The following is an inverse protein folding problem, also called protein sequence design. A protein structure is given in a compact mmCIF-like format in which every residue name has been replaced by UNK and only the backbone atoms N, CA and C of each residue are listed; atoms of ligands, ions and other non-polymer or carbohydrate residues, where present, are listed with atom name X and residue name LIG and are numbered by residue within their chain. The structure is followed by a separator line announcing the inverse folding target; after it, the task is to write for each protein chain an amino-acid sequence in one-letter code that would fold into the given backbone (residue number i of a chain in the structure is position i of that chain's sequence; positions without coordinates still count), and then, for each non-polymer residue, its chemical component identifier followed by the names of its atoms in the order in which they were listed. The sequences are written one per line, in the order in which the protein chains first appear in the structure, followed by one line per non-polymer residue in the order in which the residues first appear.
data_IF_793446176205
#
_entry.id   IF_793446176205
#
_cell.length_a   1.000
_cell.length_b   1.000
_cell.length_c   1.000
_cell.angle_alpha   90.00
_cell.angle_beta   90.00
_cell.angle_gamma   90.00
#
_symmetry.space_group_name_H-M   'P 1'
#
loop_
_entity.id
_entity.type
_entity.pdbx_description
1 polymer ?
#
# COMPACT_ATOMS: atom_id res chain seq x y z
N UNK A 1 -9.33 18.42 -8.25
CA UNK A 1 -8.79 17.92 -6.91
C UNK A 1 -9.43 17.48 -5.94
N UNK A 2 -8.59 15.74 -5.36
CA UNK A 2 -9.33 15.49 -4.24
C UNK A 2 -9.29 16.10 -2.92
N UNK A 3 -9.48 16.60 -2.68
CA UNK A 3 -9.09 17.79 -1.04
C UNK A 3 -9.53 16.82 0.23
N UNK A 4 -8.48 16.25 0.90
CA UNK A 4 -9.03 15.17 2.03
C UNK A 4 -8.26 16.02 3.50
N UNK A 5 -9.55 16.41 3.77
CA UNK A 5 -9.14 17.32 5.05
C UNK A 5 -8.71 16.58 6.16
N UNK A 6 -9.67 15.41 6.29
CA UNK A 6 -9.52 14.21 7.52
C UNK A 6 -9.11 12.90 6.90
N UNK A 7 -8.86 12.27 8.00
CA UNK A 7 -8.01 10.97 7.33
C UNK A 7 -9.25 10.63 6.67
N UNK A 8 -9.89 9.61 5.74
CA UNK A 8 -10.88 9.30 5.28
C UNK A 8 -10.86 7.78 6.13
N UNK A 9 -12.20 7.13 6.59
CA UNK A 9 -12.33 5.72 7.18
C UNK A 9 -13.82 5.26 6.75
N UNK A 10 -13.52 4.10 6.70
CA UNK A 10 -15.11 3.67 6.59
C UNK A 10 -15.12 3.18 5.11
N UNK A 11 -16.23 4.01 4.97
CA UNK A 11 -16.96 3.92 3.01
C UNK A 11 -16.04 5.02 2.09
N UNK A 12 -15.59 6.20 2.57
CA UNK A 12 -14.78 7.15 1.98
C UNK A 12 -13.80 6.39 1.91
N UNK A 13 -12.80 5.80 3.00
CA UNK A 13 -11.63 4.96 2.50
C UNK A 13 -12.05 3.96 1.56
N UNK A 14 -12.48 2.90 1.30
CA UNK A 14 -13.40 2.34 0.58
C UNK A 14 -13.62 2.54 -0.44
N UNK A 15 -14.33 3.93 -0.83
CA UNK A 15 -14.23 4.61 -2.11
C UNK A 15 -13.32 4.86 -3.00
N UNK A 16 -12.37 5.23 -2.05
CA UNK A 16 -11.10 6.07 -2.76
C UNK A 16 -10.36 5.04 -3.25
N UNK A 17 -9.83 3.50 -2.64
CA UNK A 17 -9.08 2.17 -3.08
C UNK A 17 -9.88 1.76 -4.35
N UNK A 18 -11.46 2.17 -4.21
CA UNK A 18 -12.31 1.14 -5.34
C UNK A 18 -11.99 2.29 -6.65
N UNK A 19 -11.92 3.57 -6.58
CA UNK A 19 -11.64 4.51 -7.61
C UNK A 19 -10.25 4.05 -7.93
N UNK A 20 -8.99 4.33 -7.42
CA UNK A 20 -7.84 4.47 -7.55
C UNK A 20 -7.82 2.48 -8.37
N UNK A 21 -8.13 1.40 -7.70
CA UNK A 21 -8.27 0.21 -8.72
C UNK A 21 -8.63 0.74 -9.99
N UNK A 22 -9.76 1.50 -10.29
CA UNK A 22 -10.02 1.25 -11.83
C UNK A 22 -9.28 2.30 -12.25
N UNK A 23 -8.36 3.23 -12.17
CA UNK A 23 -7.50 4.19 -12.57
C UNK A 23 -6.23 3.50 -12.84
N UNK A 24 -5.71 3.12 -11.82
CA UNK A 24 -4.58 2.72 -11.52
C UNK A 24 -4.23 1.30 -12.39
N UNK A 25 -2.84 0.99 -12.61
CA UNK A 25 -2.48 -0.01 -13.14
C UNK A 25 -1.85 -1.19 -12.38
N UNK A 26 -1.10 -0.74 -11.04
CA UNK A 26 -0.42 -1.11 -10.24
C UNK A 26 -0.29 -0.59 -8.79
N UNK A 27 -0.25 -1.51 -7.66
CA UNK A 27 -0.26 -0.76 -6.36
C UNK A 27 0.97 -1.20 -5.82
N UNK A 28 1.18 0.51 -4.78
CA UNK A 28 2.77 -0.63 -3.89
C UNK A 28 1.82 -0.28 -2.60
N UNK A 29 2.73 -1.31 -1.64
CA UNK A 29 2.54 -1.62 -0.37
C UNK A 29 3.60 -1.73 0.86
N UNK A 30 3.59 -0.10 1.54
CA UNK A 30 4.79 -0.22 1.64
C UNK A 30 5.22 -0.90 3.32
N UNK A 31 6.28 -1.65 4.03
CA UNK A 31 6.42 -2.06 5.25
C UNK A 31 7.50 -1.75 5.51
N UNK A 32 7.81 -0.02 6.28
CA UNK A 32 8.99 0.37 6.98
C UNK A 32 10.00 -0.55 8.41
N UNK A 33 10.85 -0.72 7.89
CA UNK A 33 10.98 -1.80 9.15
C UNK A 33 10.76 -0.54 10.75
N UNK A 34 10.49 0.46 10.57
CA UNK A 34 10.47 1.77 11.87
C UNK A 34 9.10 1.45 12.26
N UNK A 35 8.35 0.75 11.78
CA UNK A 35 6.90 0.44 12.19
C UNK A 35 6.41 -0.87 12.65
N UNK A 36 6.40 -1.12 13.83
CA UNK A 36 5.80 -2.32 14.11
C UNK A 36 4.18 -2.69 13.60
N UNK A 37 4.23 -3.80 12.91
CA UNK A 37 2.89 -3.96 12.71
C UNK A 37 2.21 -4.57 13.91
N UNK A 38 0.77 -4.10 14.18
CA UNK A 38 -0.49 -4.93 14.65
C UNK A 38 -0.45 -6.35 13.85
N UNK A 39 -1.35 -7.10 15.24
CA UNK A 39 -1.63 -8.45 14.87
C UNK A 39 -2.78 -8.36 13.61
N UNK A 40 -3.55 -7.01 13.22
CA UNK A 40 -4.15 -6.86 12.12
C UNK A 40 -4.05 -6.52 10.65
N UNK A 41 -2.87 -5.75 11.06
CA UNK A 41 -1.58 -5.66 10.19
C UNK A 41 -1.13 -6.64 9.36
N UNK A 42 -0.80 -7.55 10.20
CA UNK A 42 -0.07 -8.81 9.61
C UNK A 42 -0.68 -9.95 9.04
N UNK A 43 -1.71 -9.97 9.85
CA UNK A 43 -2.91 -10.54 9.20
C UNK A 43 -3.31 -10.10 7.30
N UNK A 44 -3.61 -8.84 7.36
CA UNK A 44 -3.87 -8.68 5.80
C UNK A 44 -3.25 -8.66 5.10
N UNK A 45 -1.24 -8.60 5.78
CA UNK A 45 -0.58 -8.78 4.61
C UNK A 45 -0.23 -10.69 4.13
N UNK A 46 -0.72 -11.47 5.09
CA UNK A 46 -0.39 -12.50 4.93
C UNK A 46 -1.90 -13.03 4.06
N UNK A 47 -3.22 -11.89 4.20
CA UNK A 47 -4.17 -12.07 2.98
C UNK A 47 -3.79 -11.77 1.75
N UNK A 48 -3.21 -11.21 1.57
CA UNK A 48 -2.22 -10.12 0.58
C UNK A 48 -1.45 -10.97 -0.48
N UNK A 49 -0.79 -11.83 0.32
CA UNK A 49 0.74 -12.35 -0.57
C UNK A 49 -0.22 -12.90 -1.79
N UNK A 50 -1.31 -14.04 -2.19
CA UNK A 50 -1.34 -14.46 -3.48
C UNK A 50 -1.64 -13.13 -4.37
N UNK A 51 -1.67 -12.11 -3.98
CA UNK A 51 -1.90 -11.09 -4.86
C UNK A 51 -0.62 -10.04 -5.15
N UNK A 52 0.68 -10.41 -4.19
CA UNK A 52 1.80 -10.12 -4.68
C UNK A 52 2.49 -10.21 -5.61
N UNK A 53 2.70 -9.08 -6.78
CA UNK A 53 3.33 -9.73 -7.99
C UNK A 53 4.90 -10.00 -7.44
N UNK A 54 5.46 -8.84 -7.03
CA UNK A 54 7.40 -9.18 -6.53
C UNK A 54 6.96 -7.93 -5.34
N UNK A 55 7.99 -8.76 -4.19
CA UNK A 55 8.46 -7.89 -3.16
C UNK A 55 10.30 -7.49 -3.16
N UNK A 56 10.30 -5.81 -2.91
CA UNK A 56 11.51 -6.00 -2.89
C UNK A 56 11.87 -5.42 -1.95
N UNK A 57 13.15 -5.25 -1.04
CA UNK A 57 13.79 -4.75 0.01
C UNK A 57 14.86 -3.61 -0.95
N UNK A 58 14.25 -2.29 -0.27
CA UNK A 58 14.24 -1.00 -0.84
C UNK A 58 14.38 0.23 -0.18
N UNK A 59 14.93 1.23 -0.45
CA UNK A 59 14.96 2.59 0.38
C UNK A 59 14.01 3.84 -0.45
N UNK A 60 13.71 3.22 -1.71
CA UNK A 60 13.15 4.63 -2.50
C UNK A 60 12.34 3.70 -2.99
N UNK A 61 11.02 4.84 -3.51
CA UNK A 61 9.66 4.34 -4.56
C UNK A 61 9.04 5.52 -4.98
N UNK A 62 8.07 5.30 -5.95
CA UNK A 62 7.55 6.67 -6.40
C UNK A 62 7.28 7.62 -5.15
N UNK A 63 7.44 8.76 -5.30
CA UNK A 63 7.09 9.61 -4.30
C UNK A 63 8.39 9.86 -2.86
N UNK A 64 9.02 8.69 -2.48
CA UNK A 64 9.66 9.18 -1.37
C UNK A 64 10.72 8.23 -1.09
N UNK A 65 11.66 8.72 -0.95
CA UNK A 65 13.22 8.20 -0.26
C UNK A 65 13.57 8.14 1.39
N UNK A 66 14.07 6.82 1.75
CA UNK A 66 14.67 6.48 2.90
C UNK A 66 15.66 7.39 3.22
N UNK A 67 16.44 7.91 3.84
CA UNK A 67 17.88 7.88 4.24
C UNK A 67 17.94 7.09 5.60
N UNK A 68 18.96 6.19 5.35
CA UNK A 68 19.28 5.27 6.72
C UNK A 68 18.99 4.02 6.64
N UNK A 69 17.37 3.83 5.99
CA UNK A 69 16.45 2.39 6.50
C UNK A 69 16.10 2.09 5.22
N UNK A 70 15.34 0.81 5.42
CA UNK A 70 15.13 0.20 4.20
C UNK A 70 13.24 -0.08 4.46
N UNK A 71 12.90 -0.80 3.31
CA UNK A 71 11.50 -1.23 3.73
C UNK A 71 11.17 -2.12 3.00
N UNK A 72 10.23 -2.77 2.73
CA UNK A 72 9.63 -4.27 2.20
C UNK A 72 9.04 -3.03 1.16
N UNK A 73 8.90 -3.21 -0.05
CA UNK A 73 7.45 -2.67 -1.04
C UNK A 73 7.33 -3.87 -1.60
N UNK A 74 5.90 -3.86 -1.87
CA UNK A 74 5.31 -5.04 -2.25
C UNK A 74 4.26 -4.31 -3.43
N UNK A 75 4.38 -4.94 -4.63
CA UNK A 75 4.29 -4.42 -6.03
C UNK A 75 2.94 -5.26 -6.15
N UNK A 76 1.66 -4.53 -6.12
CA UNK A 76 0.10 -5.22 -6.54
C UNK A 76 0.03 -5.31 -7.93
N UNK A 77 -0.53 -5.77 -8.62
CA UNK A 77 -1.87 -5.41 -9.36
C UNK A 77 -2.76 -4.80 -9.39
N UNK A 78 -3.36 -3.10 -9.59
CA UNK A 78 -4.44 -3.21 -9.86
C UNK A 78 -5.78 -4.51 -9.97
N UNK A 79 -6.66 -5.07 -9.49
CA UNK A 79 -7.83 -5.67 -9.84
C UNK A 79 -7.98 -5.34 -10.72
N UNK A 80 -8.40 -6.26 -12.15
CA UNK A 80 -9.44 -6.29 -12.86
C UNK A 80 -10.74 -6.58 -12.68
N UNK A 81 -12.15 -5.31 -12.67
CA UNK A 81 -13.48 -5.52 -12.10
C UNK A 81 -13.76 -5.93 -13.56
#
# INVERSE_FOLDING_TARGET
MIEILEEPVGETYRSMVSLAFDVCVEFILVKRDQISLNPNAEALLNQLKPYVKKKKRQDHWPGTNLFGHYADVYYLAAPKN
#
